data_IF_746741708636
#
_entry.id   IF_746741708636
#
_cell.length_a   1.000
_cell.length_b   1.000
_cell.length_c   1.000
_cell.angle_alpha   90.00
_cell.angle_beta   90.00
_cell.angle_gamma   90.00
#
_symmetry.space_group_name_H-M   'P 1'
#
loop_
_entity.id
_entity.type
_entity.pdbx_description
1 polymer ?
#
# COMPACT_ATOMS: atom_id res chain seq x y z
N UNK A 1 12.77 -37.52 -8.20
CA UNK A 1 12.06 -36.78 -9.02
C UNK A 1 12.14 -35.38 -7.83
N UNK A 2 13.34 -34.38 -8.51
CA UNK A 2 13.49 -33.34 -7.39
C UNK A 2 12.51 -32.23 -8.38
N UNK A 3 11.52 -31.69 -7.03
CA UNK A 3 10.51 -31.02 -7.67
C UNK A 3 11.69 -29.67 -6.28
N UNK A 4 12.27 -28.84 -7.75
CA UNK A 4 12.39 -27.65 -7.43
C UNK A 4 11.83 -26.48 -6.92
N UNK A 5 11.66 -26.26 -5.45
CA UNK A 5 10.75 -25.42 -4.59
C UNK A 5 11.62 -23.73 -5.61
N UNK A 6 10.43 -23.06 -6.14
CA UNK A 6 10.75 -22.08 -6.62
C UNK A 6 11.40 -21.41 -5.22
N UNK A 7 12.47 -20.52 -5.13
CA UNK A 7 13.26 -19.78 -3.98
C UNK A 7 12.08 -19.29 -3.20
N UNK A 8 11.61 -18.76 -2.23
CA UNK A 8 11.35 -18.04 -1.04
C UNK A 8 11.92 -16.78 -0.97
N UNK A 9 12.91 -16.48 -1.96
CA UNK A 9 14.11 -15.69 -1.22
C UNK A 9 14.45 -15.04 -2.83
N UNK A 10 14.22 -13.87 -3.09
CA UNK A 10 14.78 -12.58 -4.27
C UNK A 10 13.37 -11.85 -4.71
N UNK A 11 13.83 -10.89 -4.64
CA UNK A 11 13.17 -10.10 -5.94
C UNK A 11 11.67 -9.37 -5.04
N UNK A 12 11.38 -8.12 -5.04
CA UNK A 12 9.83 -7.53 -5.32
C UNK A 12 9.31 -7.99 -7.16
N UNK A 13 8.58 -8.47 -6.94
CA UNK A 13 8.12 -8.68 -8.61
C UNK A 13 8.51 -7.45 -9.25
N UNK A 14 9.11 -7.63 -10.10
CA UNK A 14 10.07 -6.62 -11.50
C UNK A 14 8.68 -6.53 -12.27
N UNK A 15 8.04 -5.23 -11.89
CA UNK A 15 6.89 -4.87 -12.51
C UNK A 15 6.90 -4.41 -13.64
N UNK A 16 5.63 -4.62 -14.62
CA UNK A 16 6.01 -3.66 -15.86
C UNK A 16 6.68 -2.40 -15.41
N UNK A 17 7.61 -1.84 -15.97
CA UNK A 17 8.10 -0.43 -16.38
C UNK A 17 6.84 0.38 -16.72
N UNK A 18 7.24 1.49 -16.55
CA UNK A 18 6.40 2.56 -17.07
C UNK A 18 5.50 2.92 -16.38
N UNK A 19 4.90 3.95 -15.73
CA UNK A 19 3.24 4.77 -15.89
C UNK A 19 2.52 4.55 -16.99
N UNK A 20 1.28 3.79 -17.31
CA UNK A 20 1.16 3.48 -18.02
C UNK A 20 -0.48 3.87 -18.12
N UNK A 21 -1.26 4.34 -16.58
CA UNK A 21 -2.47 5.12 -17.03
C UNK A 21 -2.23 6.22 -16.12
N UNK A 22 -3.60 7.20 -16.00
CA UNK A 22 -4.07 8.13 -15.40
C UNK A 22 -3.81 7.95 -13.46
N UNK A 23 -4.56 6.61 -13.14
CA UNK A 23 -4.45 5.83 -12.07
C UNK A 23 -2.69 5.68 -11.62
N UNK A 24 -1.75 4.83 -12.65
CA UNK A 24 -0.30 4.77 -12.15
C UNK A 24 -0.19 6.47 -11.55
N UNK A 25 -0.07 6.91 -12.88
CA UNK A 25 0.31 8.55 -12.51
C UNK A 25 -0.10 9.08 -11.19
N UNK A 26 -1.54 9.13 -11.02
CA UNK A 26 -2.02 9.53 -9.39
C UNK A 26 -1.60 9.21 -8.44
N UNK A 27 -1.04 7.68 -8.44
CA UNK A 27 -0.52 6.96 -7.43
C UNK A 27 0.79 7.80 -7.24
N UNK A 28 1.68 7.89 -8.37
CA UNK A 28 2.64 8.18 -8.39
C UNK A 28 2.97 9.99 -7.85
N UNK A 29 2.29 10.66 -7.92
CA UNK A 29 1.77 12.42 -8.40
C UNK A 29 1.36 12.06 -6.58
N UNK A 30 0.76 11.32 -5.35
CA UNK A 30 0.91 11.27 -4.04
C UNK A 30 1.57 11.11 -3.50
N UNK A 31 2.25 10.36 -3.66
CA UNK A 31 4.09 10.21 -2.94
C UNK A 31 4.87 10.94 -3.31
N UNK A 32 4.95 11.62 -4.95
CA UNK A 32 5.85 12.89 -4.73
C UNK A 32 5.78 14.28 -4.00
N UNK A 33 4.36 14.58 -3.54
CA UNK A 33 3.72 15.06 -3.33
C UNK A 33 3.69 15.43 -1.41
N UNK A 34 3.53 13.89 -1.07
CA UNK A 34 3.56 13.60 0.33
C UNK A 34 5.45 14.19 0.37
N UNK A 35 6.07 13.91 -0.25
CA UNK A 35 7.36 13.92 -0.09
C UNK A 35 7.59 15.04 0.19
N UNK A 36 7.10 15.92 -1.12
CA UNK A 36 7.63 17.46 -0.97
C UNK A 36 6.69 18.12 0.08
N UNK A 37 5.45 18.32 0.73
CA UNK A 37 5.28 18.48 2.17
C UNK A 37 5.98 17.36 2.60
N UNK A 38 6.59 16.76 3.06
CA UNK A 38 7.59 16.10 4.34
C UNK A 38 8.78 17.24 4.10
N UNK A 39 9.33 17.91 3.34
CA UNK A 39 10.25 18.42 3.12
C UNK A 39 9.80 20.34 3.18
N UNK A 40 8.71 20.11 3.26
CA UNK A 40 8.15 22.08 3.56
C UNK A 40 8.99 22.20 1.76
N UNK A 41 9.06 21.78 0.82
CA UNK A 41 10.14 22.45 -0.61
C UNK A 41 8.91 21.44 -1.56
N UNK A 42 8.13 22.62 -2.14
CA UNK A 42 7.47 21.68 -4.01
C UNK A 42 8.14 21.66 -4.55
N UNK A 43 9.52 22.08 -4.74
CA UNK A 43 10.50 22.01 -6.09
C UNK A 43 11.71 21.23 -5.92
N UNK A 44 11.56 20.41 -4.68
CA UNK A 44 12.21 19.46 -4.28
C UNK A 44 12.39 18.47 -5.17
N UNK A 45 13.50 17.95 -6.15
CA UNK A 45 13.76 16.74 -7.29
C UNK A 45 13.66 15.34 -6.24
N UNK A 46 12.89 14.31 -7.24
CA UNK A 46 12.95 13.13 -6.51
C UNK A 46 14.59 13.19 -5.97
N UNK A 47 14.44 11.96 -4.73
CA UNK A 47 15.74 11.95 -4.10
C UNK A 47 15.76 10.01 -3.89
N UNK A 48 15.86 9.59 -4.73
CA UNK A 48 16.15 7.63 -4.49
C UNK A 48 16.16 7.24 -2.83
N UNK A 49 17.47 7.67 -2.39
CA UNK A 49 17.99 7.77 -1.24
C UNK A 49 17.03 8.11 0.06
N UNK A 50 16.31 8.91 -0.45
CA UNK A 50 14.87 8.98 0.90
C UNK A 50 13.94 8.04 0.75
N UNK A 51 13.58 7.62 -0.90
CA UNK A 51 12.48 6.11 -0.42
C UNK A 51 12.91 5.26 -0.60
N UNK A 52 14.28 4.73 -0.54
CA UNK A 52 15.02 3.50 -0.38
C UNK A 52 15.36 3.69 1.31
N UNK A 53 15.26 4.56 1.83
CA UNK A 53 14.79 4.39 3.54
C UNK A 53 13.95 4.66 4.11
N UNK A 54 12.48 5.41 3.84
CA UNK A 54 11.28 5.59 3.94
C UNK A 54 10.29 4.96 3.71
N UNK A 55 10.29 3.99 2.50
CA UNK A 55 9.26 3.82 1.78
C UNK A 55 9.29 1.93 2.20
N UNK A 56 8.54 1.43 2.28
CA UNK A 56 8.06 -0.09 2.99
C UNK A 56 6.77 -0.53 1.52
N UNK A 57 7.20 -1.89 1.31
CA UNK A 57 5.64 -2.30 0.79
C UNK A 57 5.38 -3.20 1.51
N UNK A 58 3.85 -3.57 1.76
CA UNK A 58 3.32 -4.27 3.18
C UNK A 58 2.64 -4.95 1.98
N UNK A 59 2.38 -6.33 2.54
CA UNK A 59 1.66 -7.57 1.91
C UNK A 59 0.99 -7.99 3.16
N UNK A 60 -0.51 -7.21 3.24
CA UNK A 60 -1.58 -8.08 4.47
C UNK A 60 -2.34 -9.27 3.42
N UNK A 61 -1.86 -10.57 4.24
CA UNK A 61 -2.67 -11.54 3.65
C UNK A 61 -3.49 -11.96 4.23
N UNK A 62 -5.39 -12.20 3.89
CA UNK A 62 -6.48 -12.70 4.55
C UNK A 62 -6.35 -14.30 4.93
N UNK A 63 -7.06 -14.55 5.60
CA UNK A 63 -7.72 -16.40 5.75
C UNK A 63 -8.83 -16.46 4.22
N UNK A 64 -8.11 -17.60 3.64
CA UNK A 64 -8.74 -18.36 2.25
C UNK A 64 -10.45 -18.58 3.34
N UNK A 65 -11.37 -18.47 1.97
CA UNK A 65 -12.38 -19.23 2.38
C UNK A 65 -13.32 -17.88 3.19
N UNK A 66 -12.88 -17.04 3.76
CA UNK A 66 -13.34 -15.92 4.42
C UNK A 66 -14.69 -15.13 3.51
N UNK A 67 -13.93 -14.88 2.37
CA UNK A 67 -14.39 -13.86 1.22
C UNK A 67 -14.63 -14.69 -0.37
N UNK A 68 -15.89 -14.83 -0.58
CA UNK A 68 -15.83 -15.54 -2.30
C UNK A 68 -15.45 -14.74 -3.12
N UNK A 69 -14.71 -15.09 -4.39
CA UNK A 69 -14.29 -14.36 -5.48
C UNK A 69 -15.82 -12.97 -6.10
N UNK A 70 -17.05 -13.43 -6.03
CA UNK A 70 -18.05 -12.79 -6.34
C UNK A 70 -18.15 -11.44 -5.69
N UNK A 71 -17.59 -11.62 -4.54
CA UNK A 71 -17.51 -10.65 -3.23
C UNK A 71 -16.99 -9.59 -2.88
N UNK A 72 -15.17 -10.02 -3.81
CA UNK A 72 -14.28 -9.20 -3.63
C UNK A 72 -15.10 -7.55 -4.88
N UNK A 73 -16.14 -8.05 -5.27
CA UNK A 73 -16.95 -6.69 -6.87
C UNK A 73 -17.95 -5.73 -5.38
N UNK A 74 -18.04 -6.25 -4.18
CA UNK A 74 -18.88 -5.08 -3.56
C UNK A 74 -18.16 -4.86 -2.49
N UNK A 75 -18.30 -3.34 -2.20
CA UNK A 75 -18.33 -2.46 -1.16
C UNK A 75 -18.01 -3.35 0.42
N UNK A 76 -19.55 -3.75 0.32
CA UNK A 76 -19.61 -4.23 1.80
C UNK A 76 -18.54 -5.60 2.32
N UNK A 77 -18.06 -5.98 1.35
CA UNK A 77 -17.21 -7.21 1.33
C UNK A 77 -15.79 -7.05 1.33
N UNK A 78 -15.49 -5.91 0.93
CA UNK A 78 -13.95 -5.58 1.00
C UNK A 78 -13.95 -4.66 1.84
N UNK A 79 -14.74 -4.02 2.66
CA UNK A 79 -14.59 -3.06 3.99
C UNK A 79 -14.09 -3.65 4.92
N UNK A 80 -14.29 -4.98 5.42
CA UNK A 80 -13.51 -5.59 6.48
C UNK A 80 -11.95 -5.78 6.34
N UNK A 81 -11.35 -6.19 5.19
CA UNK A 81 -10.21 -5.98 4.85
C UNK A 81 -9.43 -4.80 4.77
N UNK A 82 -9.52 -4.32 4.48
CA UNK A 82 -9.62 -1.91 4.81
C UNK A 82 -9.82 -1.70 5.93
N UNK A 83 -10.59 -2.38 6.89
CA UNK A 83 -10.84 -1.87 8.14
C UNK A 83 -9.62 -2.83 9.05
N UNK A 84 -9.41 -3.67 8.82
CA UNK A 84 -8.45 -4.63 9.32
C UNK A 84 -6.98 -3.83 8.81
N UNK A 85 -6.95 -3.28 7.68
CA UNK A 85 -5.84 -2.69 7.26
C UNK A 85 -5.81 -1.16 8.23
N UNK A 86 -6.54 -0.48 8.60
CA UNK A 86 -6.75 0.72 8.85
C UNK A 86 -6.52 0.52 10.18
N UNK A 87 -6.66 -0.42 11.49
CA UNK A 87 -6.61 -0.77 12.59
C UNK A 87 -5.22 -1.06 12.46
N UNK A 88 -4.54 -1.41 11.51
CA UNK A 88 -2.79 -2.02 11.52
C UNK A 88 -2.20 -0.42 11.11
N UNK A 89 -2.42 0.07 10.58
CA UNK A 89 -2.09 1.39 9.94
C UNK A 89 -1.69 2.33 11.13
N UNK A 90 -3.37 2.17 12.02
CA UNK A 90 -3.42 3.09 13.45
C UNK A 90 -2.55 2.73 14.39
N UNK A 91 -2.39 1.86 14.11
CA UNK A 91 -1.37 1.03 15.22
C UNK A 91 -0.14 1.34 15.10
N UNK A 92 0.11 0.99 13.37
CA UNK A 92 1.78 1.46 13.25
C UNK A 92 2.30 2.36 13.88
N UNK A 93 0.91 3.71 13.34
CA UNK A 93 0.81 5.14 14.02
C UNK A 93 1.75 5.54 15.22
N UNK A 94 0.57 4.83 15.62
CA UNK A 94 0.55 4.81 17.67
C UNK A 94 2.56 4.36 18.12
N UNK A 95 2.57 3.35 17.64
CA UNK A 95 3.63 2.71 17.81
C UNK A 95 5.17 3.99 17.69
N UNK A 96 5.27 4.48 16.09
CA UNK A 96 5.80 5.17 15.98
C UNK A 96 5.97 6.94 16.57
N UNK A 97 4.73 6.92 16.59
CA UNK A 97 4.75 8.78 16.80
C UNK A 97 3.67 8.43 18.69
N UNK A 98 3.75 8.46 18.81
CA UNK A 98 3.17 7.79 20.78
C UNK A 98 1.84 8.75 20.74
N UNK A 99 1.23 8.58 22.24
CA UNK A 99 -0.18 8.68 22.08
C UNK A 99 -1.02 10.03 21.33
N UNK A 100 0.34 11.20 21.17
CA UNK A 100 -0.17 12.63 20.26
C UNK A 100 0.21 12.17 18.99
N UNK A 101 -0.25 11.20 18.19
CA UNK A 101 -0.36 10.86 16.68
C UNK A 101 -1.00 12.10 15.81
N UNK A 102 -1.75 12.45 16.35
CA UNK A 102 -3.14 13.15 15.46
C UNK A 102 -2.82 14.71 15.50
N UNK A 103 -2.10 14.47 16.38
CA UNK A 103 -1.38 16.42 16.27
C UNK A 103 -0.44 16.97 15.91
N UNK A 104 0.29 15.88 15.11
CA UNK A 104 1.33 15.64 14.57
C UNK A 104 1.49 15.01 12.83
N UNK A 105 0.37 15.76 12.49
CA UNK A 105 -0.27 15.09 11.10
C UNK A 105 0.86 14.83 10.01
N UNK A 106 1.74 16.30 9.81
CA UNK A 106 2.94 16.09 8.77
C UNK A 106 3.71 15.00 9.02
N UNK A 107 4.04 14.59 10.29
CA UNK A 107 4.74 13.35 10.53
C UNK A 107 4.42 11.48 10.60
N UNK A 108 2.94 11.92 10.12
CA UNK A 108 2.53 10.37 10.29
C UNK A 108 2.82 10.11 8.84
N UNK A 109 3.55 8.52 9.08
CA UNK A 109 3.47 7.76 7.58
C UNK A 109 2.02 7.58 6.77
N UNK A 110 2.59 8.01 5.27
CA UNK A 110 1.37 8.16 4.66
C UNK A 110 1.52 6.63 3.93
N UNK A 111 0.06 6.26 3.44
CA UNK A 111 -0.13 4.82 3.06
C UNK A 111 -1.08 4.91 1.65
N UNK A 112 -0.71 4.77 0.95
CA UNK A 112 -1.89 3.68 -0.41
C UNK A 112 -1.95 2.36 -0.54
N UNK A 113 -3.38 1.78 0.04
CA UNK A 113 -3.60 0.69 0.22
C UNK A 113 -4.44 0.33 -0.82
N UNK A 114 -4.14 -0.85 -1.15
CA UNK A 114 -5.16 -1.34 -2.64
C UNK A 114 -5.22 -2.93 -2.35
N UNK A 115 -6.93 -3.46 -2.34
CA UNK A 115 -7.22 -4.90 -2.91
C UNK A 115 -6.44 -5.40 -3.98
N UNK A 116 -5.82 -6.65 -3.66
CA UNK A 116 -5.52 -7.21 -4.74
C UNK A 116 -5.79 -8.97 -4.32
N UNK A 117 -5.85 -9.71 -5.45
CA UNK A 117 -5.85 -11.51 -5.29
C UNK A 117 -4.84 -12.07 -6.17
N UNK A 118 -4.86 -13.16 -6.04
CA UNK A 118 -4.30 -13.84 -6.89
C UNK A 118 -4.94 -14.34 -7.61
N UNK A 119 -3.51 -15.02 -9.14
CA UNK A 119 -4.33 -15.60 -10.71
C UNK A 119 -4.78 -14.30 -11.23
N UNK A 120 -4.39 -13.16 -11.16
CA UNK A 120 -4.74 -11.58 -11.74
C UNK A 120 -3.73 -11.61 -13.24
N UNK A 121 -2.38 -12.00 -12.66
CA UNK A 121 -1.30 -11.74 -13.99
C UNK A 121 -1.74 -11.88 -14.96
N UNK A 122 -2.29 -12.37 -15.58
CA UNK A 122 -2.96 -12.76 -17.42
C UNK A 122 -4.11 -12.40 -17.92
N UNK A 123 -4.62 -11.05 -17.10
CA UNK A 123 -6.05 -10.87 -17.60
C UNK A 123 -7.56 -11.77 -17.48
N UNK A 124 -7.10 -12.83 -16.66
CA UNK A 124 -8.41 -13.89 -16.98
C UNK A 124 -9.08 -13.03 -15.35
N UNK A 125 -10.13 -13.00 -15.59
CA UNK A 125 -11.25 -13.31 -14.88
C UNK A 125 -11.14 -14.15 -13.84
N UNK A 126 -10.50 -14.18 -12.42
CA UNK A 126 -10.47 -15.88 -11.95
C UNK A 126 -11.76 -16.16 -11.60
N UNK A 127 -12.21 -17.40 -11.40
CA UNK A 127 -13.42 -18.03 -11.42
C UNK A 127 -13.94 -18.17 -10.20
N UNK A 128 -12.51 -18.20 -9.19
CA UNK A 128 -12.03 -18.47 -8.07
C UNK A 128 -10.86 -17.47 -7.26
N UNK A 129 -10.79 -16.67 -6.82
CA UNK A 129 -10.23 -15.53 -6.30
C UNK A 129 -9.09 -16.58 -5.10
N UNK A 130 -7.74 -17.16 -5.19
CA UNK A 130 -7.50 -17.52 -4.06
C UNK A 130 -6.40 -16.36 -3.47
N UNK A 131 -6.11 -16.46 -1.99
CA UNK A 131 -5.88 -15.76 -0.97
C UNK A 131 -5.89 -13.69 -1.13
N UNK A 132 -7.46 -13.57 -1.09
CA UNK A 132 -7.36 -12.06 -1.31
C UNK A 132 -6.42 -11.38 -0.15
N UNK A 133 -5.80 -9.98 -0.69
CA UNK A 133 -4.75 -9.48 0.25
C UNK A 133 -4.72 -7.70 -0.41
N UNK A 134 -4.38 -7.07 0.98
CA UNK A 134 -4.03 -5.85 0.23
C UNK A 134 -2.41 -5.62 0.50
N UNK A 135 -1.91 -4.89 -1.12
CA UNK A 135 -0.50 -4.35 -0.96
C UNK A 135 -1.37 -2.86 -0.57
N UNK A 136 0.49 -2.42 0.09
CA UNK A 136 0.01 -1.09 0.47
C UNK A 136 1.63 -0.81 0.11
N UNK A 137 1.55 0.73 -0.09
CA UNK A 137 3.04 1.42 -0.40
C UNK A 137 2.68 2.78 0.67
N UNK A 138 3.92 2.06 2.14
CA UNK A 138 3.97 2.72 3.40
C UNK A 138 5.51 3.73 3.31
N UNK A 139 4.83 5.08 3.14
CA UNK A 139 6.19 6.65 2.84
C UNK A 139 5.88 6.66 4.66
N UNK A 140 7.36 6.41 5.49
CA UNK A 140 7.45 6.64 6.73
C UNK A 140 8.36 8.32 6.93
N UNK A 141 8.09 9.36 7.55
CA UNK A 141 8.46 10.39 8.01
C UNK A 141 10.18 10.14 8.25
N UNK A 142 11.25 10.98 7.92
CA UNK A 142 12.23 10.95 8.65
C UNK A 142 12.87 10.70 9.41
N UNK A 143 12.29 11.28 10.07
CA UNK A 143 12.27 11.83 11.78
C UNK A 143 11.39 10.75 12.28
N UNK A 144 10.93 9.91 12.05
CA UNK A 144 10.19 8.41 12.58
C UNK A 144 10.53 6.99 11.73
N UNK A 145 11.39 7.46 10.82
CA UNK A 145 11.82 5.73 10.68
C UNK A 145 12.80 5.10 11.63
N UNK A 146 13.56 5.66 12.62
CA UNK A 146 14.22 4.81 13.48
C UNK A 146 13.38 3.92 14.35
N UNK A 147 12.33 4.65 15.09
CA UNK A 147 11.17 4.18 15.96
C UNK A 147 10.30 2.90 14.84
N UNK A 148 10.22 3.07 13.36
CA UNK A 148 9.63 2.42 12.65
C UNK A 148 10.41 1.05 12.71
N UNK A 149 11.51 1.10 12.14
CA UNK A 149 12.68 -0.10 12.05
C UNK A 149 12.40 -0.47 13.22
N UNK A 150 12.64 -0.17 14.41
CA UNK A 150 12.74 -0.79 15.86
C UNK A 150 11.32 -1.99 16.57
N UNK A 151 10.63 -1.16 15.59
CA UNK A 151 8.81 -1.85 16.22
C UNK A 151 8.37 -3.05 14.47
N UNK A 152 9.32 -2.92 13.37
CA UNK A 152 8.91 -3.97 12.89
C UNK A 152 8.55 -4.99 12.69
N UNK A 153 9.18 -5.80 13.51
CA UNK A 153 8.47 -7.04 14.12
C UNK A 153 7.33 -7.43 14.83
N UNK A 154 7.22 -6.24 15.68
CA UNK A 154 6.05 -6.18 16.41
C UNK A 154 4.75 -5.79 15.17
N UNK A 155 5.19 -5.10 14.47
CA UNK A 155 3.94 -4.62 13.57
C UNK A 155 3.41 -5.85 12.55
N UNK A 156 4.61 -7.04 12.23
CA UNK A 156 4.28 -7.88 11.72
C UNK A 156 3.81 -9.21 12.54
N UNK A 157 3.73 -8.78 13.78
CA UNK A 157 3.22 -9.76 14.66
C UNK A 157 1.79 -9.72 15.43
N UNK A 158 1.22 -8.62 14.41
CA UNK A 158 -0.07 -8.18 14.89
C UNK A 158 -0.89 -8.89 13.89
N UNK A 159 -0.71 -9.34 13.23
CA UNK A 159 -1.27 -10.66 11.97
C UNK A 159 -2.15 -11.80 13.39
N UNK A 160 -1.87 -11.82 14.85
CA UNK A 160 -1.84 -12.78 15.55
C UNK A 160 -3.15 -12.26 16.38
N UNK A 161 -3.28 -11.11 16.01
CA UNK A 161 -4.46 -10.27 17.03
C UNK A 161 -6.08 -10.45 16.04
N UNK A 162 -5.75 -10.28 14.63
CA UNK A 162 -6.64 -10.30 14.12
C UNK A 162 -6.73 -11.75 13.44
N UNK A 163 -8.41 -12.15 13.55
CA UNK A 163 -8.42 -13.81 13.46
C UNK A 163 -9.09 -13.51 11.45
N UNK A 164 -9.15 -12.70 10.82
CA UNK A 164 -9.22 -12.65 9.36
C UNK A 164 -7.95 -12.31 8.94
N UNK A 165 -6.71 -11.87 9.16
CA UNK A 165 -5.21 -11.74 8.85
C UNK A 165 -4.77 -13.24 9.08
N UNK A 166 -3.88 -13.81 7.79
CA UNK A 166 -3.47 -14.92 7.68
C UNK A 166 -1.76 -14.69 8.15
N UNK A 167 -1.52 -13.44 7.09
CA UNK A 167 0.24 -13.24 7.31
C UNK A 167 0.03 -11.63 6.80
N UNK A 168 1.37 -11.01 7.95
CA UNK A 168 2.00 -9.64 7.09
C UNK A 168 3.24 -9.98 6.82
N UNK A 169 3.61 -9.15 5.37
CA UNK A 169 4.79 -8.86 5.20
C UNK A 169 4.78 -7.03 4.97
N UNK A 170 6.16 -7.07 5.40
CA UNK A 170 6.79 -5.77 5.75
C UNK A 170 7.86 -5.69 4.68
N UNK A 171 8.12 -5.04 3.73
CA UNK A 171 9.80 -5.27 2.97
C UNK A 171 9.83 -3.88 2.51
N UNK A 172 11.53 -3.24 3.32
CA UNK A 172 11.62 -1.91 2.43
C UNK A 172 11.95 -2.26 1.25
N UNK A 173 11.90 -0.72 0.85
CA UNK A 173 11.71 -0.64 -0.86
C UNK A 173 13.09 -0.41 -1.15
N UNK A 174 13.99 -1.58 -1.98
CA UNK A 174 14.80 -1.66 -3.02
C UNK A 174 15.34 -0.96 -4.02
N UNK A 175 15.88 0.10 -4.66
CA UNK A 175 16.15 0.39 -6.05
C UNK A 175 16.40 -0.62 -6.44
N UNK A 176 15.94 -0.94 -7.93
CA UNK A 176 16.84 -1.34 -9.02
C UNK A 176 17.17 -0.59 -10.53
N UNK A 177 16.96 0.48 -10.11
CA UNK A 177 17.54 1.82 -11.36
C UNK A 177 16.14 2.61 -11.63
N UNK A 178 15.14 2.14 -11.26
CA UNK A 178 13.68 1.97 -12.14
C UNK A 178 13.12 3.40 -11.20
N UNK A 179 13.22 3.28 -10.00
CA UNK A 179 12.87 4.28 -8.85
C UNK A 179 11.43 3.56 -9.04
N UNK A 180 10.70 4.34 -8.15
CA UNK A 180 9.34 3.69 -7.19
C UNK A 180 8.19 3.11 -7.71
N UNK A 181 8.43 3.88 -9.08
CA UNK A 181 6.97 3.98 -9.89
C UNK A 181 6.85 2.12 -10.23
N UNK A 182 7.60 1.01 -10.44
CA UNK A 182 7.31 -0.10 -11.00
C UNK A 182 6.80 -1.12 -9.44
N UNK A 183 6.81 -0.49 -8.06
CA UNK A 183 6.63 -1.01 -6.78
C UNK A 183 5.11 -0.29 -6.85
N UNK A 184 5.23 0.79 -7.19
CA UNK A 184 3.55 1.43 -7.08
C UNK A 184 2.28 1.18 -7.82
N UNK A 185 2.80 1.10 -9.63
CA UNK A 185 2.57 0.12 -10.45
C UNK A 185 1.83 -1.15 -10.31
N UNK A 186 2.72 -2.02 -9.31
CA UNK A 186 2.87 -3.52 -8.86
C UNK A 186 1.54 -3.37 -7.51
N UNK A 187 1.20 -2.37 -6.84
CA UNK A 187 0.79 -2.45 -5.52
C UNK A 187 -0.91 -2.36 -6.01
N UNK A 188 -0.85 -1.42 -6.86
CA UNK A 188 -2.40 -0.79 -7.45
C UNK A 188 -3.01 -2.31 -8.82
N UNK A 189 -1.66 -3.14 -8.90
CA UNK A 189 -2.12 -4.20 -10.42
C UNK A 189 -4.19 -4.27 -10.61
N UNK A 190 -4.30 -4.87 -9.69
CA UNK A 190 -5.30 -5.02 -9.62
C UNK A 190 -6.49 -3.84 -9.21
N UNK A 191 -6.85 -3.39 -8.62
CA UNK A 191 -7.32 -1.74 -8.75
C UNK A 191 -7.51 -1.17 -10.01
N UNK A 192 -6.14 -1.10 -10.77
CA UNK A 192 -6.36 -0.59 -12.32
C UNK A 192 -6.48 -1.40 -13.45
N UNK A 193 -6.93 -3.10 -12.92
CA UNK A 193 -7.58 -3.87 -13.87
C UNK A 193 -9.03 -3.50 -14.08
N UNK A 194 -9.19 -2.69 -12.60
CA UNK A 194 -10.84 -2.67 -12.86
C UNK A 194 -11.34 -0.77 -12.71
N UNK A 195 -10.73 -0.38 -13.24
CA UNK A 195 -10.89 1.46 -13.80
C UNK A 195 -12.10 1.56 -14.55
N UNK A 196 -12.26 0.61 -15.62
CA UNK A 196 -13.60 0.84 -15.93
C UNK A 196 -14.98 0.51 -15.11
N UNK A 197 -15.12 -0.07 -14.14
CA UNK A 197 -15.68 -0.13 -13.56
C UNK A 197 -16.04 0.72 -12.55
N UNK A 198 -17.24 1.50 -12.01
CA UNK A 198 -18.00 2.01 -10.84
C UNK A 198 -17.51 1.74 -9.67
N UNK A 199 -16.56 0.50 -9.53
CA UNK A 199 -16.05 0.12 -8.26
C UNK A 199 -14.64 0.39 -8.29
N UNK A 200 -13.91 1.09 -8.99
CA UNK A 200 -12.36 1.56 -8.97
C UNK A 200 -12.22 2.09 -7.77
N UNK A 201 -13.01 3.10 -6.94
CA UNK A 201 -12.87 3.78 -5.39
C UNK A 201 -12.91 2.78 -4.44
N UNK A 202 -13.51 1.34 -4.71
CA UNK A 202 -13.56 0.81 -4.41
C UNK A 202 -12.68 -0.22 -3.42
N UNK A 203 -11.74 -0.50 -4.17
CA UNK A 203 -10.58 -1.48 -4.30
C UNK A 203 -9.57 -0.64 -3.79
N UNK A 204 -9.41 0.76 -3.30
CA UNK A 204 -7.96 1.33 -2.80
C UNK A 204 -8.61 2.24 -1.48
N UNK A 205 -7.41 2.58 -0.48
CA UNK A 205 -7.92 3.71 0.47
C UNK A 205 -6.44 4.29 0.57
N UNK A 206 -6.30 5.24 0.66
CA UNK A 206 -5.40 6.50 1.17
C UNK A 206 -5.23 6.82 2.78
N UNK A 207 -4.38 7.20 3.68
CA UNK A 207 -3.85 7.14 4.98
C UNK A 207 -2.54 8.43 5.06
N UNK A 208 -2.92 9.21 5.96
CA UNK A 208 -4.05 9.41 6.82
C UNK A 208 -4.86 9.87 5.89
N UNK A 209 -6.53 9.40 6.46
CA UNK A 209 -7.80 9.80 5.56
C UNK A 209 -8.19 11.53 6.77
N UNK A 210 -7.26 12.38 6.01
CA UNK A 210 -7.56 13.22 6.60
C UNK A 210 -8.26 14.57 5.22
N UNK A 211 -8.77 15.52 5.49
CA UNK A 211 -9.26 16.64 4.44
C UNK A 211 -7.99 17.26 3.92
N UNK A 212 -8.82 17.43 2.48
CA UNK A 212 -7.46 18.44 1.43
C UNK A 212 -7.22 19.59 2.37
N UNK A 213 -7.70 20.58 3.06
CA UNK A 213 -7.19 21.16 4.24
C UNK A 213 -6.15 21.03 5.26
N UNK A 214 -5.73 19.80 5.62
CA UNK A 214 -4.69 19.37 6.36
C UNK A 214 -3.84 19.45 5.28
N UNK A 215 -4.15 18.44 4.10
CA UNK A 215 -3.23 17.53 3.57
C UNK A 215 -4.33 18.04 1.87
N UNK A 216 -3.35 19.77 1.74
CA UNK A 216 -3.37 19.74 0.02
C UNK A 216 -3.63 19.24 -1.30
N UNK A 217 -2.53 17.87 -1.14
CA UNK A 217 -2.77 16.89 -2.50
C UNK A 217 -4.04 16.11 -2.25
N UNK A 218 -4.47 15.93 -1.26
CA UNK A 218 -5.68 15.05 -1.31
C UNK A 218 -7.08 16.45 -2.08
N UNK A 219 -6.93 17.92 -2.30
CA UNK A 219 -7.42 18.68 -3.26
C UNK A 219 -7.70 18.60 -4.62
N UNK A 220 -6.09 18.13 -5.26
CA UNK A 220 -6.25 18.19 -6.35
C UNK A 220 -5.65 16.90 -6.87
N UNK A 221 -6.83 16.98 -7.97
CA UNK A 221 -7.42 15.02 -8.36
C UNK A 221 -8.89 14.11 -7.45
N UNK A 222 -10.12 14.84 -7.52
CA UNK A 222 -10.67 14.01 -6.83
C UNK A 222 -10.32 12.12 -7.64
N UNK A 223 -10.43 11.38 -7.46
CA UNK A 223 -10.15 9.76 -7.96
C UNK A 223 -9.83 9.89 -9.13
N UNK A 224 -9.14 9.28 -10.29
CA UNK A 224 -9.39 8.99 -11.43
C UNK A 224 -10.71 8.36 -11.62
N UNK A 225 -11.72 9.48 -12.60
CA UNK A 225 -12.05 9.19 -12.94
C UNK A 225 -12.71 7.51 -14.20
#
# INVERSE_FOLDING_TARGET
MNIQNPSIYGYLPTGRSIINSSHDQWLYDLFMEKFRFDFNDPNIKYKQAHFEKNLYFITMQFRTGLFAAKDAKSIYNSRPMFESFRLWYLDAVRTVMGPRAGNKLKYQPFTVACLDVEGTAQGAAATVFQTPHIHACLLVHPNNQHEFENHLLSLKAKQFRDQIISKIDIKQFKDDGRGIEPMLTYSSKYAREQQSSPRHTVLLEAYPAVDAKNYPFYSERTSPD
#
